data_IF_120603773913
#
_entry.id   IF_120603773913
#
_cell.length_a   1.000
_cell.length_b   1.000
_cell.length_c   1.000
_cell.angle_alpha   90.00
_cell.angle_beta   90.00
_cell.angle_gamma   90.00
#
_symmetry.space_group_name_H-M   'P 1'
#
loop_
_entity.id
_entity.type
_entity.pdbx_description
1 polymer ?
#
# COMPACT_ATOMS: atom_id res chain seq x y z
N UNK A 1 23.20 7.67 1.65
CA UNK A 1 23.48 6.26 1.17
C UNK A 1 22.26 5.44 0.24
N UNK A 2 22.46 4.36 0.38
CA UNK A 2 21.99 3.20 -0.23
C UNK A 2 21.58 2.30 0.38
N UNK A 3 20.44 2.40 0.46
CA UNK A 3 19.40 1.14 1.93
C UNK A 3 18.61 0.16 1.00
N UNK A 4 18.74 -1.25 1.03
CA UNK A 4 17.92 -1.86 0.94
C UNK A 4 16.88 -2.15 2.03
N UNK A 5 15.40 -2.21 1.93
CA UNK A 5 14.76 -2.59 3.04
C UNK A 5 13.35 -3.52 2.74
N UNK A 6 12.99 -4.13 3.65
CA UNK A 6 11.73 -5.19 3.13
C UNK A 6 10.62 -4.72 4.08
N UNK A 7 9.74 -5.62 3.78
CA UNK A 7 8.30 -5.53 4.75
C UNK A 7 7.85 -7.03 4.92
N UNK A 8 7.41 -7.74 5.55
CA UNK A 8 6.75 -8.90 5.79
C UNK A 8 5.78 -9.09 7.21
N UNK A 9 4.63 -8.66 6.56
CA UNK A 9 3.28 -8.21 7.96
C UNK A 9 2.55 -9.98 7.36
N UNK A 10 1.79 -9.84 8.41
CA UNK A 10 0.26 -10.91 8.91
C UNK A 10 -0.42 -10.39 9.72
N UNK A 11 -1.58 -10.49 9.02
CA UNK A 11 -2.50 -10.40 10.39
C UNK A 11 -3.02 -11.41 10.62
N UNK A 12 -3.27 -11.74 12.63
CA UNK A 12 -3.61 -12.70 13.16
C UNK A 12 -4.57 -12.46 14.13
N UNK A 13 -5.68 -13.64 13.74
CA UNK A 13 -7.12 -12.92 14.09
C UNK A 13 -7.37 -14.22 15.48
N UNK A 14 -7.28 -14.07 17.12
CA UNK A 14 -7.58 -14.70 17.58
C UNK A 14 -8.83 -14.85 17.90
N UNK A 15 -10.10 -14.13 17.18
CA UNK A 15 -11.44 -13.97 18.03
C UNK A 15 -12.30 -15.37 17.43
N UNK A 16 -11.88 -16.09 16.15
CA UNK A 16 -12.55 -16.72 15.51
C UNK A 16 -12.57 -18.26 15.52
N UNK A 17 -13.34 -19.59 15.66
CA UNK A 17 -13.41 -20.34 15.76
C UNK A 17 -12.98 -21.19 14.41
N UNK A 18 -11.34 -20.89 14.35
CA UNK A 18 -10.63 -21.85 13.66
C UNK A 18 -11.18 -22.27 11.81
N UNK A 19 -10.83 -21.15 10.88
CA UNK A 19 -10.38 -21.84 9.36
C UNK A 19 -9.18 -21.00 8.77
N UNK A 20 -9.17 -20.15 8.85
CA UNK A 20 -8.50 -19.09 8.64
C UNK A 20 -7.37 -17.94 9.27
N UNK A 21 -6.59 -17.89 10.33
CA UNK A 21 -5.99 -17.21 11.84
C UNK A 21 -5.05 -16.28 10.95
N UNK A 22 -5.17 -16.32 9.77
CA UNK A 22 -3.56 -15.65 8.72
C UNK A 22 -3.80 -15.67 8.06
N UNK A 23 -3.93 -13.85 7.74
CA UNK A 23 -3.92 -12.91 6.64
C UNK A 23 -2.67 -12.18 5.93
N UNK A 24 -2.09 -12.62 4.73
CA UNK A 24 -0.74 -12.14 4.06
C UNK A 24 -1.48 -10.40 4.21
N UNK A 25 -0.46 -9.54 4.68
CA UNK A 25 -0.81 -8.11 4.42
C UNK A 25 0.11 -7.47 3.65
N UNK A 26 1.25 -6.61 3.88
CA UNK A 26 2.28 -6.13 3.41
C UNK A 26 3.46 -7.18 3.08
N UNK A 27 3.48 -7.20 2.32
CA UNK A 27 5.25 -8.49 1.75
C UNK A 27 6.13 -7.49 0.07
N UNK A 28 6.85 -6.79 0.56
CA UNK A 28 7.72 -6.36 -0.50
C UNK A 28 9.23 -5.89 -0.02
N UNK A 29 10.00 -5.88 -1.18
CA UNK A 29 11.53 -5.40 -0.97
C UNK A 29 11.26 -4.18 -1.66
N UNK A 30 12.66 -3.51 -1.43
CA UNK A 30 13.17 -2.32 -2.04
C UNK A 30 14.45 -1.75 -1.94
N UNK A 31 14.18 -0.72 -2.57
CA UNK A 31 15.36 0.47 -2.23
C UNK A 31 15.23 1.35 -2.49
N UNK A 32 16.01 2.33 -1.68
CA UNK A 32 15.78 3.81 -1.22
C UNK A 32 17.23 4.27 -0.97
N UNK A 33 17.19 5.66 -1.57
CA UNK A 33 17.89 6.67 -1.38
C UNK A 33 18.10 8.37 -1.29
N UNK A 34 18.87 8.88 -2.11
CA UNK A 34 18.66 10.32 -2.18
C UNK A 34 17.63 10.22 -3.38
N UNK A 35 17.15 9.40 -3.98
CA UNK A 35 16.60 9.56 -4.58
C UNK A 35 14.77 9.33 -4.78
N UNK A 36 14.65 8.78 -3.35
CA UNK A 36 13.11 8.35 -2.61
C UNK A 36 13.46 6.94 -2.31
N UNK A 37 12.30 6.32 -2.64
CA UNK A 37 12.09 4.60 -2.35
C UNK A 37 11.23 4.20 -3.30
N UNK A 38 11.75 2.84 -3.89
CA UNK A 38 11.16 1.95 -4.66
C UNK A 38 11.02 0.63 -4.44
N UNK A 39 9.65 0.50 -4.30
CA UNK A 39 9.43 -1.06 -3.61
C UNK A 39 8.38 -2.27 -4.78
N UNK A 40 8.50 -3.56 -4.54
CA UNK A 40 7.88 -4.60 -5.28
C UNK A 40 7.50 -5.50 -4.50
N UNK A 41 6.36 -6.06 -4.83
CA UNK A 41 5.79 -6.84 -4.08
C UNK A 41 4.62 -6.57 -3.85
N UNK A 42 3.80 -7.57 -2.77
CA UNK A 42 2.13 -7.13 -2.15
C UNK A 42 2.21 -5.85 -1.02
N UNK A 43 1.43 -4.87 -1.56
CA UNK A 43 1.77 -3.56 -0.78
C UNK A 43 0.23 -2.72 -0.71
N UNK A 44 0.16 -1.66 -0.17
CA UNK A 44 -1.00 -1.08 0.44
C UNK A 44 -0.58 -0.07 -1.36
N UNK A 45 -1.97 0.56 -1.82
CA UNK A 45 -1.61 1.36 -3.00
C UNK A 45 -1.44 2.90 -2.19
N UNK A 46 -1.23 3.79 -3.19
CA UNK A 46 -0.87 4.83 -2.48
C UNK A 46 -2.09 5.99 -2.02
N UNK A 47 -3.02 5.32 -2.79
CA UNK A 47 -4.64 5.56 -2.06
C UNK A 47 -4.30 5.58 -0.81
N UNK A 48 -4.57 4.22 -0.44
CA UNK A 48 -4.76 3.50 1.01
C UNK A 48 -3.70 4.14 1.68
N UNK A 49 -2.52 4.38 1.33
CA UNK A 49 -1.10 4.99 2.19
C UNK A 49 -1.97 6.15 2.38
N UNK A 50 -2.04 7.19 1.32
CA UNK A 50 -2.42 8.74 1.60
C UNK A 50 -3.92 8.58 2.80
N UNK A 51 -4.71 7.93 3.09
CA UNK A 51 -5.66 8.23 3.59
C UNK A 51 -5.03 8.24 5.29
N UNK A 52 -3.54 7.74 5.80
CA UNK A 52 -2.58 7.96 7.05
C UNK A 52 -3.60 7.66 8.23
N UNK A 53 -3.79 9.30 9.06
CA UNK A 53 -5.01 9.72 10.21
C UNK A 53 -6.15 9.71 9.81
N UNK A 54 -6.62 10.22 8.49
CA UNK A 54 -8.01 11.05 8.11
C UNK A 54 -8.76 10.25 8.19
N UNK A 55 -8.24 8.72 7.68
CA UNK A 55 -9.78 7.53 7.97
C UNK A 55 -9.09 7.01 9.65
N UNK A 56 -10.21 7.38 10.51
CA UNK A 56 -10.32 6.85 12.04
C UNK A 56 -11.42 5.79 11.97
N UNK A 57 -11.82 6.07 10.92
CA UNK A 57 -12.96 5.02 11.04
C UNK A 57 -13.03 3.60 10.03
N UNK A 58 -11.69 2.66 10.02
CA UNK A 58 -12.04 1.74 9.17
C UNK A 58 -12.74 0.54 9.45
N UNK A 59 -13.40 0.51 8.12
CA UNK A 59 -14.54 -0.44 8.48
C UNK A 59 -15.96 -0.20 9.08
N UNK A 60 -15.71 1.29 9.27
CA UNK A 60 -17.59 1.72 9.53
C UNK A 60 -17.61 2.46 8.25
N UNK A 61 -19.05 2.86 8.31
CA UNK A 61 -19.71 3.55 7.12
C UNK A 61 -19.03 4.84 6.63
N UNK A 62 -18.36 5.17 7.04
CA UNK A 62 -17.50 6.62 6.59
C UNK A 62 -16.16 6.50 6.27
N UNK A 63 -15.82 4.74 6.10
CA UNK A 63 -14.54 4.81 5.42
C UNK A 63 -13.89 4.79 4.42
N UNK A 64 -12.95 5.38 3.77
CA UNK A 64 -12.93 6.19 2.26
C UNK A 64 -12.78 4.67 1.28
N UNK A 65 -12.42 3.44 1.78
CA UNK A 65 -13.45 2.24 0.95
C UNK A 65 -14.09 2.54 -0.14
N UNK A 66 -15.23 2.60 0.66
CA UNK A 66 -16.21 2.67 0.27
C UNK A 66 -16.86 3.89 -0.91
N UNK A 67 -16.26 5.10 -0.90
CA UNK A 67 -15.61 5.82 -1.98
C UNK A 67 -15.15 5.89 -3.07
N UNK A 68 -13.78 5.21 -2.84
CA UNK A 68 -13.19 4.97 -3.61
C UNK A 68 -12.27 3.38 -3.66
N UNK A 69 -12.81 3.47 -5.14
CA UNK A 69 -11.86 2.06 -5.11
C UNK A 69 -10.55 1.25 -5.49
N UNK A 70 -10.22 3.02 -5.26
CA UNK A 70 -8.24 2.73 -5.35
C UNK A 70 -7.89 2.27 -3.85
N UNK A 71 -8.60 2.18 -3.19
CA UNK A 71 -7.72 1.81 -1.64
C UNK A 71 -7.83 -0.01 -1.41
N UNK A 72 -6.96 -0.21 -2.02
CA UNK A 72 -6.41 -1.52 -1.98
C UNK A 72 -5.11 -1.70 -1.58
N UNK A 73 -4.77 -3.14 -1.03
CA UNK A 73 -3.58 -3.82 -0.67
C UNK A 73 -3.31 -4.80 -1.94
N UNK A 74 -2.55 -4.99 -3.03
CA UNK A 74 -2.51 -5.47 -3.88
C UNK A 74 -0.96 -6.19 -4.81
N UNK A 75 -1.37 -7.34 -5.06
CA UNK A 75 0.17 -8.17 -5.37
C UNK A 75 0.58 -7.44 -6.74
N UNK A 76 1.65 -8.05 -6.87
CA UNK A 76 2.28 -7.65 -8.13
C UNK A 76 2.59 -6.12 -8.24
N UNK A 77 2.76 -5.71 -6.90
CA UNK A 77 2.94 -4.10 -7.69
C UNK A 77 4.53 -3.69 -7.55
N UNK A 78 4.41 -2.22 -8.16
CA UNK A 78 5.34 -1.59 -8.01
C UNK A 78 5.11 -0.39 -7.70
N UNK A 79 5.66 0.15 -6.47
CA UNK A 79 6.14 1.44 -6.29
C UNK A 79 6.87 3.00 -5.75
N UNK A 80 6.66 3.76 -5.92
CA UNK A 80 7.85 4.76 -6.05
C UNK A 80 7.32 5.70 -5.04
N UNK A 81 8.27 6.46 -4.12
CA UNK A 81 7.64 7.11 -3.42
C UNK A 81 9.03 8.50 -3.68
N UNK A 82 8.57 9.81 -3.91
CA UNK A 82 9.49 10.38 -4.01
C UNK A 82 9.92 11.00 -2.40
N UNK A 83 11.36 11.78 -2.56
CA UNK A 83 12.20 12.37 -1.51
C UNK A 83 11.12 13.21 -1.05
N UNK A 84 11.10 13.79 -0.03
CA UNK A 84 10.61 14.71 0.78
C UNK A 84 11.02 16.15 0.63
N UNK A 85 10.34 17.10 -0.31
CA UNK A 85 10.30 18.53 -0.90
C UNK A 85 9.65 19.82 0.30
N UNK A 86 10.22 20.21 0.75
CA UNK A 86 9.63 21.43 1.66
C UNK A 86 8.43 20.77 2.07
N UNK A 87 8.40 19.31 2.44
CA UNK A 87 7.20 18.88 3.48
C UNK A 87 6.45 17.72 2.44
N UNK A 88 6.38 17.91 1.09
CA UNK A 88 5.57 17.87 0.15
C UNK A 88 6.55 16.09 -0.15
N UNK A 89 5.24 14.79 -0.45
CA UNK A 89 6.09 13.73 -1.48
C UNK A 89 5.27 13.35 -1.84
N UNK A 90 5.06 12.81 -3.44
CA UNK A 90 4.60 11.97 -4.38
C UNK A 90 4.64 10.55 -4.19
N UNK A 91 3.64 9.85 -3.78
CA UNK A 91 3.36 8.27 -4.51
C UNK A 91 2.75 8.14 -5.61
N UNK A 92 3.55 7.17 -6.26
CA UNK A 92 3.23 6.45 -7.25
C UNK A 92 2.88 5.17 -7.26
N UNK A 93 1.99 3.89 -7.01
CA UNK A 93 1.68 2.61 -7.09
C UNK A 93 1.08 2.20 -8.55
N UNK A 94 2.50 1.20 -9.59
CA UNK A 94 1.41 0.47 -10.63
C UNK A 94 1.56 -0.96 -10.48
N UNK A 95 0.44 -1.56 -10.45
CA UNK A 95 -0.27 -2.59 -10.15
C UNK A 95 -0.08 -3.66 -11.41
N UNK A 96 0.66 -4.48 -11.93
CA UNK A 96 0.78 -4.79 -13.05
C UNK A 96 -0.47 -6.38 -13.10
N UNK A 97 -1.06 -6.38 -14.26
CA UNK A 97 -1.99 -7.88 -14.70
C UNK A 97 -1.09 -8.91 -13.90
N UNK A 98 -1.58 -9.99 -13.31
CA UNK A 98 -0.74 -11.45 -13.10
C UNK A 98 -1.14 -12.06 -11.74
N UNK A 99 -2.11 -11.18 -10.58
CA UNK A 99 -2.64 -11.86 -9.78
C UNK A 99 -3.86 -12.43 -9.97
N UNK A 100 -4.38 -13.46 -9.38
CA UNK A 100 -5.90 -13.51 -9.71
C UNK A 100 -7.05 -12.56 -9.08
N UNK A 101 -6.60 -12.17 -8.04
CA UNK A 101 -6.95 -10.86 -7.25
C UNK A 101 -7.67 -9.41 -7.96
N UNK A 102 -6.34 -9.69 -9.14
CA UNK A 102 -6.86 -8.56 -10.44
C UNK A 102 -7.80 -8.67 -11.44
N UNK A 103 -8.16 -9.42 -11.91
CA UNK A 103 -9.58 -9.99 -13.08
C UNK A 103 -8.83 -9.54 -14.26
N UNK A 104 -7.36 -9.67 -14.16
CA UNK A 104 -6.63 -9.07 -15.85
C UNK A 104 -6.62 -7.99 -15.75
N UNK A 105 -6.35 -7.17 -15.10
CA UNK A 105 -6.60 -5.60 -15.31
C UNK A 105 -5.54 -4.92 -14.40
N UNK A 106 -4.64 -4.27 -15.05
CA UNK A 106 -3.57 -3.54 -14.57
C UNK A 106 -4.57 -2.24 -13.91
N UNK A 107 -2.94 -1.12 -13.46
CA UNK A 107 -3.74 0.11 -12.83
C UNK A 107 -2.85 0.93 -12.41
N UNK A 108 -3.05 1.98 -12.07
CA UNK A 108 -2.30 2.92 -10.82
C UNK A 108 -2.57 3.78 -9.96
N UNK A 109 -2.13 3.95 -8.93
CA UNK A 109 -2.59 4.48 -7.84
C UNK A 109 -1.74 5.71 -7.54
N UNK A 110 -1.59 6.93 -7.55
CA UNK A 110 -1.11 8.09 -7.36
C UNK A 110 -1.57 8.99 -6.12
N UNK A 111 -0.66 9.15 -5.10
CA UNK A 111 -1.29 10.22 -4.03
C UNK A 111 -0.10 11.58 -4.15
N UNK A 112 -0.75 12.51 -3.80
CA UNK A 112 0.49 13.81 -3.24
C UNK A 112 -0.06 14.24 -1.47
N UNK A 113 0.96 14.04 -0.72
CA UNK A 113 1.22 13.88 0.34
C UNK A 113 2.03 15.42 0.95
N UNK A 114 1.39 15.88 2.57
CA UNK A 114 1.82 17.20 2.75
C UNK A 114 2.14 16.72 4.20
N UNK A 115 3.26 17.04 4.77
CA UNK A 115 3.69 17.31 6.11
C UNK A 115 4.11 15.23 6.42
N UNK A 116 4.01 14.61 7.79
CA UNK A 116 4.14 13.57 8.35
C UNK A 116 4.10 12.23 7.60
#
# INVERSE_FOLDING_TARGET
SLEAFYTVEYEVDTGDDAKENFKARNQFVGLRGNFGAFSVGRNDTMLKVSQGKVDQFNDLSGDLKNLFKGENRIEQTATYITPSFSGFKVGVTYAAEGASSQYAQDGFSVAAMYGD
#
